data_IF_531187820027
#
_entry.id   IF_531187820027
#
_cell.length_a   1.000
_cell.length_b   1.000
_cell.length_c   1.000
_cell.angle_alpha   90.00
_cell.angle_beta   90.00
_cell.angle_gamma   90.00
#
_symmetry.space_group_name_H-M   'P 1'
#
loop_
_entity.id
_entity.type
_entity.pdbx_description
1 polymer ?
#
# COMPACT_ATOMS: atom_id res chain seq x y z
N UNK A 1 -10.29 -5.32 -3.56
CA UNK A 1 -10.87 -4.41 -4.72
C UNK A 1 -10.03 -3.23 -4.59
N UNK A 2 -10.19 -2.63 -3.21
CA UNK A 2 -9.03 -1.62 -2.79
C UNK A 2 -7.65 -2.10 -2.50
N UNK A 3 -7.18 -3.06 -1.92
CA UNK A 3 -6.29 -3.66 -1.74
C UNK A 3 -5.19 -3.37 -2.96
N UNK A 4 -4.11 -2.81 -2.58
CA UNK A 4 -2.96 -2.85 -3.45
C UNK A 4 -2.97 -4.11 -4.23
N UNK A 5 -2.37 -5.09 -3.43
CA UNK A 5 -2.24 -6.39 -4.27
C UNK A 5 -3.26 -7.89 -4.36
N UNK A 6 -3.72 -8.57 -4.95
CA UNK A 6 -3.80 -9.57 -5.14
C UNK A 6 -2.90 -10.53 -6.21
N UNK A 7 -3.18 -11.62 -5.23
CA UNK A 7 -2.03 -12.78 -5.71
C UNK A 7 -2.80 -13.46 -6.59
N UNK A 8 -1.82 -13.64 -7.89
CA UNK A 8 -2.22 -14.14 -9.76
C UNK A 8 -2.90 -13.59 -10.07
N UNK A 9 -3.42 -11.38 -9.97
CA UNK A 9 -3.70 -10.88 -10.44
C UNK A 9 -2.54 -10.44 -11.59
N UNK A 10 -3.34 -10.08 -12.86
CA UNK A 10 -2.40 -9.66 -13.74
C UNK A 10 -1.93 -8.32 -13.74
N UNK A 11 -0.72 -7.61 -14.07
CA UNK A 11 -0.55 -5.77 -14.08
C UNK A 11 -1.66 -4.87 -14.99
N UNK A 12 -2.02 -5.54 -15.54
CA UNK A 12 -2.72 -4.75 -16.67
C UNK A 12 -4.23 -5.09 -15.94
N UNK A 13 -5.07 -5.82 -15.20
CA UNK A 13 -6.29 -6.05 -14.17
C UNK A 13 -6.11 -5.17 -13.27
N UNK A 14 -4.64 -4.97 -12.24
CA UNK A 14 -4.67 -4.49 -11.29
C UNK A 14 -4.58 -3.28 -11.91
N UNK A 15 -4.15 -2.41 -12.83
CA UNK A 15 -4.23 -1.30 -13.10
C UNK A 15 -5.71 -0.65 -13.35
N UNK A 16 -6.61 -1.72 -14.60
CA UNK A 16 -8.26 -1.64 -14.29
C UNK A 16 -8.56 -1.66 -13.16
N UNK A 17 -8.22 -2.16 -11.81
CA UNK A 17 -9.29 -2.34 -10.98
C UNK A 17 -8.75 -1.14 -9.61
N UNK A 18 -7.46 -0.92 -9.67
CA UNK A 18 -6.92 0.54 -9.14
C UNK A 18 -7.94 1.58 -9.06
N UNK A 19 -7.74 1.94 -10.64
CA UNK A 19 -8.74 2.59 -11.46
C UNK A 19 -10.35 3.13 -11.37
N UNK A 20 -10.94 1.86 -10.72
CA UNK A 20 -12.28 1.64 -11.11
C UNK A 20 -12.67 2.37 -9.41
N UNK A 21 -11.66 1.77 -8.46
CA UNK A 21 -11.41 1.97 -7.09
C UNK A 21 -11.75 3.61 -6.84
N UNK A 22 -10.10 4.25 -7.70
CA UNK A 22 -10.41 5.68 -7.41
C UNK A 22 -11.21 6.05 -7.86
N UNK A 23 -12.07 6.11 -8.72
CA UNK A 23 -13.59 6.67 -9.40
C UNK A 23 -14.48 6.71 -8.33
N UNK A 24 -14.67 5.42 -7.77
CA UNK A 24 -16.05 5.41 -6.52
C UNK A 24 -15.28 5.83 -5.23
N UNK A 25 -14.04 6.12 -4.79
CA UNK A 25 -13.57 6.51 -3.88
C UNK A 25 -13.85 7.91 -3.80
N UNK A 26 -13.81 8.95 -4.86
CA UNK A 26 -14.27 10.25 -5.66
C UNK A 26 -15.42 10.82 -5.18
N UNK A 27 -16.46 9.64 -5.95
CA UNK A 27 -17.62 10.08 -5.94
C UNK A 27 -18.75 9.44 -4.18
N UNK A 28 -17.15 9.50 -3.31
CA UNK A 28 -18.20 8.65 -2.38
C UNK A 28 -18.47 9.83 -0.85
N UNK A 29 -19.70 9.68 -0.20
CA UNK A 29 -20.33 10.87 0.60
C UNK A 29 -19.07 10.90 1.86
N UNK A 30 -18.16 9.89 2.36
CA UNK A 30 -18.00 9.86 3.16
C UNK A 30 -15.77 9.77 3.41
N UNK A 31 -15.68 10.24 1.64
CA UNK A 31 -14.64 10.41 1.18
C UNK A 31 -13.86 11.25 2.15
N UNK A 32 -13.94 12.46 2.91
CA UNK A 32 -13.24 12.87 4.11
C UNK A 32 -13.18 12.61 4.80
N UNK A 33 -13.84 11.59 5.69
CA UNK A 33 -13.73 10.56 6.59
C UNK A 33 -12.37 9.57 6.55
N UNK A 34 -12.65 9.04 5.35
CA UNK A 34 -11.83 7.98 4.49
C UNK A 34 -10.30 8.65 4.49
N UNK A 35 -10.34 9.81 4.50
CA UNK A 35 -8.56 10.62 4.02
C UNK A 35 -8.02 10.35 5.74
N UNK A 36 -9.28 11.28 6.15
CA UNK A 36 -8.28 11.37 8.13
C UNK A 36 -7.98 10.05 8.85
N UNK A 37 -9.25 8.78 8.08
CA UNK A 37 -8.73 7.71 8.42
C UNK A 37 -7.47 7.45 8.11
N UNK A 38 -7.16 7.65 6.31
CA UNK A 38 -5.85 7.08 5.90
C UNK A 38 -4.53 7.63 5.99
N UNK A 39 -4.82 8.42 7.08
CA UNK A 39 -3.04 9.62 7.49
C UNK A 39 -3.11 9.10 8.65
N UNK A 40 -4.05 8.38 9.53
CA UNK A 40 -3.54 7.88 10.58
C UNK A 40 -3.22 6.70 10.97
N UNK A 41 -4.19 5.65 10.02
CA UNK A 41 -3.96 3.92 10.36
C UNK A 41 -2.69 4.02 10.09
N UNK A 42 -2.16 2.48 10.54
CA UNK A 42 -0.66 2.40 9.92
C UNK A 42 -0.56 0.88 8.95
N UNK A 43 -2.58 0.80 8.55
CA UNK A 43 -2.56 -0.25 7.97
C UNK A 43 -3.34 0.28 6.56
N UNK A 44 -2.92 1.30 5.56
CA UNK A 44 -3.36 2.00 4.24
C UNK A 44 -2.64 1.45 2.99
N UNK A 45 -2.44 0.26 3.12
CA UNK A 45 -2.09 -0.53 1.89
C UNK A 45 -3.36 -0.10 0.65
N UNK A 46 -3.04 0.20 -0.64
CA UNK A 46 -4.50 -0.06 -1.31
C UNK A 46 -5.26 1.54 -1.16
N UNK A 47 -6.02 1.68 -2.01
CA UNK A 47 -6.89 2.28 -2.42
C UNK A 47 -7.87 3.67 -1.30
N UNK A 48 -7.18 4.68 -1.09
CA UNK A 48 -7.85 5.40 0.19
C UNK A 48 -8.01 7.24 -0.39
N UNK A 49 -9.62 6.94 -0.16
CA UNK A 49 -9.70 8.63 -0.55
C UNK A 49 -9.70 8.83 -1.99
N UNK A 50 -9.12 7.88 -3.16
CA UNK A 50 -9.24 8.02 -3.79
C UNK A 50 -7.57 8.17 -4.42
N UNK A 51 -6.70 7.82 -3.54
CA UNK A 51 -5.32 7.82 -4.11
C UNK A 51 -4.93 6.46 -3.27
N UNK A 52 -3.87 6.23 -3.91
CA UNK A 52 -3.18 4.93 -4.02
C UNK A 52 -1.55 5.07 -2.83
N UNK A 53 -1.81 4.09 -1.46
CA UNK A 53 -1.09 4.34 -0.85
C UNK A 53 -0.28 2.93 -0.97
N UNK A 54 1.18 2.69 -1.38
CA UNK A 54 1.94 2.07 -1.81
C UNK A 54 2.00 1.54 -0.02
N UNK A 55 2.58 0.09 0.51
CA UNK A 55 3.17 -0.15 1.18
C UNK A 55 4.57 0.37 1.17
N UNK A 56 5.19 0.70 2.57
CA UNK A 56 6.47 1.63 2.81
C UNK A 56 7.13 0.52 2.38
N UNK A 57 7.01 -0.47 2.59
CA UNK A 57 8.54 -1.73 2.67
C UNK A 57 9.46 -1.22 0.98
N UNK A 58 9.93 0.26 1.59
CA UNK A 58 11.20 0.17 1.11
C UNK A 58 12.05 -0.86 2.09
N UNK A 59 12.61 -1.50 1.26
CA UNK A 59 14.28 -1.83 1.10
C UNK A 59 14.67 -1.99 2.60
N UNK A 60 14.43 -3.40 4.14
CA UNK A 60 15.07 -3.22 4.93
C UNK A 60 14.73 -4.92 5.64
N UNK A 61 15.09 -5.61 4.54
CA UNK A 61 15.29 -7.22 5.17
C UNK A 61 16.38 -7.68 3.66
N UNK A 62 17.91 -7.71 4.20
CA UNK A 62 18.78 -8.55 4.64
C UNK A 62 20.06 -7.82 4.44
N UNK A 63 20.81 -7.24 5.30
CA UNK A 63 22.10 -7.10 5.99
C UNK A 63 22.36 -7.80 7.34
N UNK A 64 22.40 -9.25 7.18
CA UNK A 64 22.76 -9.69 8.41
C UNK A 64 24.30 -9.59 8.30
N UNK A 65 24.65 -8.65 9.17
CA UNK A 65 25.81 -8.06 9.41
C UNK A 65 26.94 -8.90 9.42
N UNK A 66 28.27 -8.96 8.67
CA UNK A 66 29.40 -9.18 8.62
C UNK A 66 30.06 -10.51 10.14
N UNK A 67 30.31 -11.66 9.79
CA UNK A 67 30.77 -12.17 10.23
C UNK A 67 32.14 -11.31 10.35
N UNK A 68 32.56 -11.13 12.06
CA UNK A 68 34.19 -11.08 12.25
C UNK A 68 34.23 -11.61 13.64
N UNK A 69 35.19 -11.82 13.29
CA UNK A 69 35.39 -12.69 14.98
C UNK A 69 36.08 -12.19 15.89
N UNK A 70 36.04 -12.60 17.47
CA UNK A 70 36.45 -11.67 18.44
C UNK A 70 37.80 -12.06 18.70
N UNK A 71 38.77 -10.75 19.00
CA UNK A 71 39.96 -10.95 19.52
C UNK A 71 40.16 -11.71 21.54
N UNK A 72 41.37 -12.44 20.86
CA UNK A 72 41.96 -12.70 22.56
C UNK A 72 41.92 -11.79 23.30
#
# INVERSE_FOLDING_TARGET
>A
MWDDHVDGEAPADRTVRLDAARRICRSCPVRLACDVEAQISPYTEGIWAGFHYLDATTDEEETVTASQPLPF
#
